data_IF_118915350533
#
_entry.id   IF_118915350533
#
_cell.length_a   1.000
_cell.length_b   1.000
_cell.length_c   1.000
_cell.angle_alpha   90.00
_cell.angle_beta   90.00
_cell.angle_gamma   90.00
#
_symmetry.space_group_name_H-M   'P 1'
#
loop_
_entity.id
_entity.type
_entity.pdbx_description
1 polymer ?
#
# COMPACT_ATOMS: atom_id res chain seq x y z
N UNK A 1 -2.95 27.68 -25.25
CA UNK A 1 -1.29 27.69 -25.21
C UNK A 1 -1.20 27.05 -24.28
N UNK A 2 -0.04 25.88 -24.66
CA UNK A 2 0.92 24.36 -24.16
C UNK A 2 1.26 25.28 -23.20
N UNK A 3 1.71 23.82 -22.27
CA UNK A 3 2.67 24.10 -21.24
C UNK A 3 3.87 23.77 -22.04
N UNK A 4 5.00 24.06 -22.45
CA UNK A 4 6.20 23.77 -23.08
C UNK A 4 7.51 23.64 -21.71
N UNK A 5 8.06 22.20 -22.28
CA UNK A 5 9.34 21.97 -21.23
C UNK A 5 10.07 21.19 -22.71
N UNK A 6 11.47 21.12 -21.88
CA UNK A 6 12.64 20.91 -22.59
C UNK A 6 13.45 20.42 -21.43
N UNK A 7 13.94 19.12 -22.41
CA UNK A 7 15.43 18.59 -21.90
C UNK A 7 15.91 17.75 -22.89
N UNK A 8 17.07 17.13 -22.29
CA UNK A 8 18.48 16.81 -23.39
C UNK A 8 17.90 15.15 -23.58
N UNK A 9 18.34 14.74 -24.59
CA UNK A 9 17.43 13.12 -25.13
C UNK A 9 18.19 12.29 -23.74
N UNK A 10 19.47 12.43 -23.47
CA UNK A 10 20.60 11.27 -22.61
C UNK A 10 19.71 11.57 -21.39
N UNK A 11 18.83 12.20 -20.87
CA UNK A 11 17.96 12.48 -19.59
C UNK A 11 16.89 11.43 -19.75
N UNK A 12 16.32 11.62 -20.88
CA UNK A 12 15.29 10.27 -20.75
C UNK A 12 15.54 9.37 -21.19
N UNK A 13 16.86 8.77 -22.05
CA UNK A 13 17.96 7.68 -21.97
C UNK A 13 18.09 6.66 -20.87
N UNK A 14 18.09 7.57 -19.56
CA UNK A 14 18.59 7.14 -18.36
C UNK A 14 17.26 6.37 -17.73
N UNK A 15 16.35 5.92 -18.23
CA UNK A 15 14.88 5.50 -18.16
C UNK A 15 14.25 4.63 -19.27
N UNK A 16 15.16 4.13 -20.02
CA UNK A 16 14.79 3.21 -21.13
C UNK A 16 13.45 2.41 -21.00
N UNK A 17 12.92 2.24 -19.85
CA UNK A 17 11.45 1.30 -19.49
C UNK A 17 10.30 1.99 -20.08
N UNK A 18 10.21 3.82 -19.46
CA UNK A 18 9.58 4.43 -19.55
C UNK A 18 9.21 5.19 -20.63
N UNK A 19 8.00 5.43 -21.35
CA UNK A 19 7.47 6.11 -22.26
C UNK A 19 7.98 7.25 -22.60
N UNK A 20 8.57 8.19 -21.89
CA UNK A 20 9.20 8.79 -22.39
C UNK A 20 10.84 8.57 -22.90
N UNK A 21 11.25 7.70 -22.02
CA UNK A 21 12.71 7.08 -22.32
C UNK A 21 13.09 6.17 -24.04
N UNK A 22 11.35 5.41 -23.64
CA UNK A 22 11.77 4.41 -25.23
C UNK A 22 10.91 4.97 -26.41
N UNK A 23 12.39 5.29 -27.45
CA UNK A 23 11.92 5.88 -28.95
C UNK A 23 10.53 5.81 -29.43
N UNK A 24 10.11 3.95 -29.02
CA UNK A 24 9.29 3.62 -29.66
C UNK A 24 7.59 4.07 -29.10
N UNK A 25 7.89 3.91 -27.79
CA UNK A 25 6.69 4.31 -27.35
C UNK A 25 6.08 6.02 -27.52
N UNK A 26 7.43 6.56 -27.40
CA UNK A 26 7.29 8.37 -27.28
C UNK A 26 6.59 8.71 -28.67
N UNK A 27 7.43 7.86 -30.10
CA UNK A 27 7.02 8.01 -31.30
C UNK A 27 5.51 8.38 -31.52
N UNK A 28 4.51 7.78 -30.92
CA UNK A 28 3.28 7.90 -30.52
C UNK A 28 2.82 8.99 -30.45
N UNK A 29 3.57 10.02 -30.20
CA UNK A 29 3.02 11.54 -29.32
C UNK A 29 3.94 12.54 -30.00
N UNK A 30 5.01 12.19 -31.36
CA UNK A 30 5.36 13.30 -31.78
C UNK A 30 4.96 13.89 -32.67
N UNK A 31 4.68 15.16 -32.85
CA UNK A 31 4.38 16.22 -34.12
C UNK A 31 5.02 16.85 -34.99
N UNK A 32 5.21 16.06 -36.27
CA UNK A 32 6.80 16.75 -36.97
C UNK A 32 6.34 18.06 -37.41
N UNK A 33 5.31 18.51 -37.82
CA UNK A 33 5.18 19.52 -38.01
C UNK A 33 5.98 20.70 -36.79
N UNK A 34 5.67 20.63 -35.71
CA UNK A 34 5.84 21.51 -34.48
C UNK A 34 7.27 21.00 -34.21
N UNK A 35 7.88 19.64 -34.48
CA UNK A 35 9.46 19.15 -33.85
C UNK A 35 9.14 18.88 -32.26
N UNK A 36 7.76 18.62 -32.05
CA UNK A 36 7.69 18.23 -30.46
C UNK A 36 6.82 17.07 -29.94
N UNK A 37 7.03 16.66 -28.81
CA UNK A 37 6.11 15.42 -28.32
C UNK A 37 5.21 16.23 -27.39
N UNK A 38 3.35 16.19 -27.90
CA UNK A 38 2.34 16.13 -27.27
C UNK A 38 1.63 15.60 -26.43
N UNK A 39 1.49 16.05 -25.24
CA UNK A 39 0.75 15.63 -24.67
C UNK A 39 -0.75 16.13 -24.14
N UNK A 40 -2.07 15.40 -24.08
CA UNK A 40 -2.92 16.37 -23.72
C UNK A 40 -3.38 15.84 -22.08
N UNK A 41 -2.65 16.44 -21.28
CA UNK A 41 -2.53 15.72 -20.04
C UNK A 41 -2.33 17.15 -18.89
N UNK A 42 -2.54 16.36 -17.78
CA UNK A 42 -2.22 17.40 -16.08
C UNK A 42 -1.05 18.24 -16.25
N UNK A 43 -1.56 19.31 -16.55
CA UNK A 43 0.23 19.99 -16.84
C UNK A 43 0.72 20.24 -15.63
N UNK A 44 -0.12 20.60 -14.12
CA UNK A 44 0.82 20.50 -13.35
C UNK A 44 1.52 19.01 -12.05
N UNK A 45 1.29 18.35 -13.29
CA UNK A 45 2.23 17.07 -13.10
C UNK A 45 3.26 16.57 -13.76
N UNK A 46 3.67 17.59 -15.20
CA UNK A 46 4.58 17.04 -15.37
C UNK A 46 5.96 17.71 -14.84
N UNK A 47 6.10 18.47 -14.34
CA UNK A 47 7.44 18.95 -13.88
C UNK A 47 7.72 17.93 -13.11
N UNK A 48 7.12 17.34 -12.24
CA UNK A 48 7.77 16.70 -11.13
C UNK A 48 7.67 15.25 -12.05
N UNK A 49 7.63 14.80 -13.14
CA UNK A 49 7.59 13.96 -13.98
C UNK A 49 8.96 14.08 -14.46
N UNK A 50 9.21 15.33 -15.15
CA UNK A 50 10.45 15.34 -15.70
C UNK A 50 11.63 15.46 -15.15
N UNK A 51 11.64 16.10 -13.74
CA UNK A 51 12.11 16.38 -12.44
C UNK A 51 12.46 14.60 -11.88
N UNK A 52 11.86 13.50 -12.14
CA UNK A 52 12.52 12.23 -11.88
C UNK A 52 13.15 11.92 -12.77
N UNK A 53 13.17 12.41 -14.54
CA UNK A 53 14.49 11.97 -15.22
C UNK A 53 15.86 12.84 -14.63
N UNK A 54 15.61 14.03 -14.49
CA UNK A 54 16.50 14.92 -14.12
C UNK A 54 17.20 14.88 -13.14
N UNK A 55 16.81 14.32 -11.57
CA UNK A 55 17.73 14.02 -10.61
C UNK A 55 17.94 12.37 -10.52
N UNK A 56 17.43 11.51 -11.76
CA UNK A 56 17.76 10.34 -11.35
C UNK A 56 16.82 9.24 -10.36
N UNK A 57 15.59 9.57 -10.06
CA UNK A 57 14.62 8.70 -10.01
C UNK A 57 14.01 9.10 -8.80
N UNK A 58 13.70 10.62 -8.41
CA UNK A 58 13.40 11.22 -7.27
C UNK A 58 12.10 11.89 -7.52
N UNK A 59 10.97 10.75 -6.94
CA UNK A 59 9.48 11.59 -7.38
C UNK A 59 8.98 12.14 -5.94
N UNK A 60 8.35 13.31 -6.41
CA UNK A 60 7.70 14.15 -5.30
C UNK A 60 6.10 14.40 -5.76
N UNK A 61 5.05 14.28 -5.23
CA UNK A 61 3.91 15.04 -6.24
C UNK A 61 4.06 16.78 -5.92
N UNK A 62 3.69 17.30 -6.87
CA UNK A 62 3.15 18.43 -6.45
C UNK A 62 2.06 19.19 -5.14
N UNK A 63 2.39 19.96 -4.77
CA UNK A 63 1.21 20.07 -3.44
C UNK A 63 0.12 20.29 -4.32
N UNK A 64 -0.61 21.14 -4.88
CA UNK A 64 -1.47 21.29 -5.93
C UNK A 64 -1.72 20.23 -6.59
N UNK A 65 -1.55 19.03 -6.82
CA UNK A 65 -2.01 18.12 -7.39
C UNK A 65 -2.64 16.79 -6.90
N UNK A 66 -3.70 16.58 -6.49
CA UNK A 66 -4.28 15.38 -6.01
C UNK A 66 -3.70 13.96 -6.37
N UNK A 67 -3.34 13.41 -5.37
CA UNK A 67 -2.68 11.70 -5.47
C UNK A 67 -3.44 10.73 -6.15
N UNK A 68 -4.51 10.93 -6.22
CA UNK A 68 -4.99 9.92 -7.46
C UNK A 68 -4.76 10.17 -8.51
N UNK A 69 -4.84 11.83 -9.13
CA UNK A 69 -4.73 12.35 -10.37
C UNK A 69 -2.71 12.05 -10.65
N UNK A 70 -2.01 12.32 -9.55
CA UNK A 70 -0.41 12.05 -10.17
C UNK A 70 0.02 10.69 -10.22
N UNK A 71 -0.75 9.63 -8.90
CA UNK A 71 -0.46 8.63 -9.53
C UNK A 71 -1.13 7.62 -10.98
N UNK A 72 -1.85 8.86 -11.67
CA UNK A 72 -2.44 8.34 -12.78
C UNK A 72 -1.42 8.42 -13.75
N UNK A 73 -0.70 10.05 -13.28
CA UNK A 73 0.58 10.54 -14.46
C UNK A 73 1.59 9.74 -14.21
N UNK A 74 1.97 8.88 -12.62
CA UNK A 74 3.35 8.51 -12.58
C UNK A 74 2.74 6.83 -13.51
N UNK A 75 1.51 5.65 -14.19
CA UNK A 75 1.07 5.03 -14.41
C UNK A 75 1.24 5.25 -16.00
N UNK A 76 0.72 6.78 -16.48
CA UNK A 76 0.63 6.60 -17.94
C UNK A 76 1.75 6.69 -18.52
N UNK A 77 3.10 7.69 -17.66
CA UNK A 77 4.68 7.93 -18.53
C UNK A 77 5.47 6.47 -17.73
N UNK A 78 4.82 5.82 -17.43
CA UNK A 78 5.05 4.25 -17.02
C UNK A 78 6.41 4.76 -16.14
N UNK A 79 6.72 5.00 -15.17
CA UNK A 79 7.83 5.53 -14.22
C UNK A 79 8.21 4.10 -13.41
N UNK A 80 7.37 2.99 -13.79
CA UNK A 80 7.74 1.56 -13.48
C UNK A 80 6.92 1.49 -11.73
N UNK A 81 6.88 0.13 -11.07
CA UNK A 81 6.64 -0.12 -10.22
C UNK A 81 7.30 0.21 -8.97
N UNK A 82 8.65 0.17 -9.11
CA UNK A 82 9.97 0.70 -8.01
C UNK A 82 9.79 2.56 -7.86
N UNK A 83 9.24 3.14 -8.81
CA UNK A 83 8.92 4.39 -8.45
C UNK A 83 7.54 4.76 -8.23
N UNK A 84 6.56 3.99 -8.33
CA UNK A 84 5.04 4.08 -7.81
C UNK A 84 5.38 3.58 -6.39
N UNK A 85 6.27 2.42 -5.70
CA UNK A 85 6.31 2.51 -4.90
C UNK A 85 6.76 3.17 -3.79
N UNK A 86 8.50 3.75 -4.48
CA UNK A 86 8.77 5.28 -3.39
C UNK A 86 7.70 6.34 -3.60
N UNK A 87 6.79 6.60 -3.99
CA UNK A 87 5.92 7.76 -4.45
C UNK A 87 4.75 7.19 -3.08
N UNK A 88 4.53 6.15 -3.18
CA UNK A 88 3.58 5.75 -2.16
C UNK A 88 3.80 5.55 -0.93
N UNK A 89 4.98 5.32 -0.52
CA UNK A 89 5.94 5.40 0.64
C UNK A 89 5.99 6.85 1.22
N UNK A 90 6.39 7.78 0.43
CA UNK A 90 6.91 9.02 0.71
C UNK A 90 5.48 9.67 0.98
N UNK A 91 4.35 9.30 0.18
CA UNK A 91 2.99 9.86 0.85
C UNK A 91 2.56 8.91 1.97
N UNK A 92 2.80 8.07 2.42
CA UNK A 92 2.66 7.59 3.60
C UNK A 92 1.68 6.60 3.59
N UNK A 93 1.45 5.60 2.55
CA UNK A 93 0.22 5.00 1.98
C UNK A 93 1.83 3.47 2.70
N UNK A 94 1.16 3.10 4.03
CA UNK A 94 1.57 1.81 4.35
C UNK A 94 1.43 0.78 3.59
N UNK A 95 2.85 0.02 2.83
CA UNK A 95 3.09 -0.74 2.52
C UNK A 95 1.89 -2.04 3.18
N UNK A 96 0.61 -2.32 2.86
CA UNK A 96 0.10 -3.82 3.47
C UNK A 96 1.16 -4.76 3.39
N UNK A 97 1.87 -4.90 3.97
CA UNK A 97 2.86 -6.33 3.91
C UNK A 97 1.71 -7.43 3.50
N UNK A 98 1.85 -7.61 2.45
CA UNK A 98 1.53 -9.33 1.29
C UNK A 98 2.00 -10.26 2.52
N UNK A 99 1.24 -10.41 3.08
CA UNK A 99 1.30 -11.80 3.96
C UNK A 99 1.03 -12.95 3.49
N UNK A 100 2.45 -13.22 2.33
CA UNK A 100 1.48 -14.55 0.86
C UNK A 100 0.60 -15.72 1.80
N UNK A 101 0.38 -16.44 1.21
CA UNK A 101 -0.76 -17.53 1.90
C UNK A 101 0.81 -18.98 1.68
N UNK A 102 0.36 -19.22 2.77
CA UNK A 102 0.90 -20.97 2.45
C UNK A 102 0.80 -21.83 0.98
N UNK A 103 2.06 -22.08 0.89
CA UNK A 103 1.99 -22.78 -0.67
C UNK A 103 1.07 -24.02 -1.02
N UNK A 104 0.99 -24.49 0.53
CA UNK A 104 0.19 -26.05 0.57
C UNK A 104 -1.06 -25.85 0.66
N UNK A 105 -1.93 -26.24 0.60
CA UNK A 105 -3.27 -26.38 0.55
C UNK A 105 -3.82 -26.58 2.00
N UNK A 106 -3.06 -27.77 2.61
CA UNK A 106 -3.62 -28.15 3.89
C UNK A 106 -3.25 -26.72 4.70
N UNK A 107 -2.07 -26.40 4.68
CA UNK A 107 -1.15 -25.14 5.60
C UNK A 107 -2.38 -23.83 5.09
N UNK A 108 -2.34 -23.72 3.83
CA UNK A 108 -3.52 -22.13 3.84
C UNK A 108 -5.22 -22.57 4.44
N UNK A 109 -5.94 -23.96 4.21
CA UNK A 109 -6.67 -24.15 4.80
C UNK A 109 -6.68 -23.70 6.66
N UNK A 110 -5.29 -24.23 7.20
CA UNK A 110 -5.15 -23.85 8.88
C UNK A 110 -5.22 -22.67 8.92
N UNK A 111 -4.41 -21.67 7.75
CA UNK A 111 -4.08 -20.17 8.20
C UNK A 111 -5.52 -19.40 8.29
N UNK A 112 -6.37 -19.98 6.96
CA UNK A 112 -7.56 -19.15 7.04
C UNK A 112 -8.74 -19.33 7.82
N UNK A 113 -8.47 -20.10 8.45
CA UNK A 113 -9.68 -21.03 9.74
C UNK A 113 -9.01 -20.14 10.79
N UNK A 114 -7.82 -19.82 11.35
CA UNK A 114 -6.96 -19.30 12.37
C UNK A 114 -7.43 -17.66 12.20
N UNK A 115 -6.34 -17.22 11.00
CA UNK A 115 -6.22 -15.86 11.34
C UNK A 115 -7.69 -15.23 10.12
N UNK A 116 -8.30 -15.03 9.80
CA UNK A 116 -9.49 -14.79 8.70
C UNK A 116 -10.54 -15.51 9.14
N UNK A 117 -11.45 -15.22 10.52
CA UNK A 117 -12.32 -15.02 10.63
C UNK A 117 -13.55 -14.99 9.89
N UNK A 118 -13.44 -13.90 8.97
CA UNK A 118 -14.29 -14.30 7.13
C UNK A 118 -14.27 -15.32 6.56
N UNK A 119 -13.50 -15.98 6.77
CA UNK A 119 -13.10 -16.80 5.51
C UNK A 119 -14.03 -17.84 4.92
N UNK A 120 -15.14 -18.42 6.50
CA UNK A 120 -15.67 -19.25 6.10
C UNK A 120 -16.79 -19.83 7.89
N UNK A 121 -17.42 -20.06 7.36
CA UNK A 121 -18.49 -20.54 8.83
C UNK A 121 -17.80 -21.14 9.77
N UNK A 122 -17.13 -22.11 9.86
CA UNK A 122 -15.97 -22.77 10.51
C UNK A 122 -14.97 -21.71 11.47
N UNK A 123 -14.49 -20.94 10.81
CA UNK A 123 -13.39 -19.91 10.66
C UNK A 123 -14.64 -19.21 12.02
N UNK A 124 -15.08 -18.59 11.85
CA UNK A 124 -16.30 -17.61 12.57
C UNK A 124 -16.78 -18.31 13.89
N UNK A 125 -16.88 -19.38 13.96
CA UNK A 125 -17.43 -19.97 14.58
C UNK A 125 -15.85 -20.61 15.91
N UNK A 126 -14.90 -20.79 15.54
CA UNK A 126 -13.58 -20.62 15.80
C UNK A 126 -13.50 -18.85 16.90
N UNK A 127 -13.80 -17.57 16.06
CA UNK A 127 -12.91 -16.75 16.54
C UNK A 127 -13.90 -16.34 17.49
N UNK A 128 -15.13 -16.93 17.45
CA UNK A 128 -16.12 -16.30 18.49
C UNK A 128 -15.69 -17.43 19.53
N UNK A 129 -15.64 -18.43 19.58
CA UNK A 129 -15.47 -19.17 20.81
C UNK A 129 -13.92 -18.54 21.51
N UNK A 130 -12.94 -18.62 20.59
CA UNK A 130 -11.77 -17.29 21.13
C UNK A 130 -11.92 -16.26 21.24
N UNK A 131 -13.05 -15.51 21.21
CA UNK A 131 -13.35 -14.01 22.05
C UNK A 131 -13.89 -14.63 23.09
N UNK A 132 -14.74 -15.21 23.75
CA UNK A 132 -15.43 -15.93 24.69
C UNK A 132 -14.29 -16.18 25.82
N UNK A 133 -13.33 -17.30 25.36
CA UNK A 133 -12.50 -17.69 26.34
C UNK A 133 -11.73 -16.67 26.96
N UNK A 134 -11.41 -15.68 25.93
CA UNK A 134 -10.71 -14.37 26.52
C UNK A 134 -11.72 -13.61 27.14
N UNK A 135 -12.60 -13.41 26.89
CA UNK A 135 -13.46 -12.26 28.13
C UNK A 135 -13.34 -13.12 29.50
N UNK A 136 -14.06 -14.58 28.95
CA UNK A 136 -14.67 -15.62 30.57
C UNK A 136 -12.99 -15.78 31.42
N UNK A 137 -11.69 -15.49 30.65
CA UNK A 137 -10.72 -15.45 31.30
C UNK A 137 -10.67 -14.45 32.00
N UNK A 138 -10.48 -12.77 31.53
CA UNK A 138 -10.22 -11.66 31.94
C UNK A 138 -11.62 -11.68 33.34
N UNK A 139 -12.59 -11.69 33.13
CA UNK A 139 -13.91 -11.81 34.24
C UNK A 139 -13.50 -12.86 35.37
N UNK A 140 -12.85 -14.50 35.15
CA UNK A 140 -12.23 -14.70 36.09
C UNK A 140 -11.39 -14.34 37.34
N UNK A 141 -10.02 -13.74 36.54
CA UNK A 141 -9.02 -12.99 36.86
C UNK A 141 -9.47 -11.79 38.00
N UNK A 142 -10.36 -10.99 37.16
CA UNK A 142 -10.69 -9.98 37.86
C UNK A 142 -11.86 -9.86 39.07
N UNK A 143 -12.44 -11.55 39.00
CA UNK A 143 -13.44 -12.06 40.42
C UNK A 143 -11.92 -12.54 41.27
N UNK A 144 -11.03 -13.13 41.05
CA UNK A 144 -9.88 -13.39 41.58
C UNK A 144 -8.96 -12.19 42.43
N UNK A 145 -8.97 -11.31 42.10
CA UNK A 145 -8.47 -10.11 42.26
C UNK A 145 -9.00 -8.92 43.16
N UNK A 146 -10.54 -9.20 43.60
CA UNK A 146 -11.47 -8.98 44.32
C UNK A 146 -11.70 -9.20 46.00
N UNK A 147 -11.37 -8.62 46.74
CA UNK A 147 -11.15 -8.83 47.93
C UNK A 147 -12.24 -9.68 48.54
N UNK A 148 -13.54 -9.33 48.15
CA UNK A 148 -15.21 -9.76 48.49
C UNK A 148 -15.41 -11.36 48.53
N UNK A 149 -14.37 -11.93 47.14
CA UNK A 149 -14.10 -13.16 47.22
C UNK A 149 -13.45 -13.80 47.41
N UNK A 150 -12.14 -12.96 48.70
CA UNK A 150 -10.86 -14.06 48.74
C UNK A 150 -11.37 -14.94 49.87
N UNK A 151 -12.37 -14.47 50.92
CA UNK A 151 -12.50 -14.73 52.64
C UNK A 151 -13.47 -16.11 52.89
N UNK A 152 -14.06 -16.64 51.02
CA UNK A 152 -14.78 -17.20 51.48
C UNK A 152 -14.18 -19.17 51.58
N UNK A 153 -13.28 -19.41 51.58
CA UNK A 153 -12.48 -20.20 51.69
C UNK A 153 -11.65 -20.85 52.91
N UNK A 154 -12.16 -19.77 54.08
CA UNK A 154 -11.55 -19.76 55.38
C UNK A 154 -12.47 -20.64 56.21
N UNK A 155 -12.81 -20.91 56.24
CA UNK A 155 -13.70 -21.53 57.07
C UNK A 155 -13.27 -23.15 57.98
N UNK A 156 -12.44 -22.97 59.09
CA UNK A 156 -12.06 -23.94 59.81
C UNK A 156 -12.74 -24.29 60.48
N UNK A 157 -13.46 -26.13 59.69
CA UNK A 157 -14.10 -26.72 60.65
C UNK A 157 -13.38 -26.92 62.18
N UNK A 158 -14.76 -26.53 63.20
CA UNK A 158 -14.37 -26.28 64.60
C UNK A 158 -15.56 -27.14 65.41
N UNK A 159 -15.34 -27.50 65.98
CA UNK A 159 -14.17 -28.41 66.70
C UNK A 159 -14.65 -29.78 66.27
#
# INVERSE_FOLDING_TARGET
SGLRFETQLKTLCQFPETLLGDPKRRMRYFDPLRNEYFFDRNRPSFDAILYYYQSGGRIRRPVNVPIDIFSEEIRFYQLGEEAMEKFREDEGFLREEERPLPRRDFQRQVWLLFEYPESSGPARGIAIVSVLVILISIVIFCLETLPEFRDEKDYPASP
#
